data_IF_602527523081
#
_entry.id   IF_602527523081
#
_cell.length_a   1.000
_cell.length_b   1.000
_cell.length_c   1.000
_cell.angle_alpha   90.00
_cell.angle_beta   90.00
_cell.angle_gamma   90.00
#
_symmetry.space_group_name_H-M   'P 1'
#
loop_
_entity.id
_entity.type
_entity.pdbx_description
1 polymer ?
#
# COMPACT_ATOMS: atom_id res chain seq x y z
N UNK A 1 6.70 -67.84 25.43
CA UNK A 1 7.98 -67.70 26.21
C UNK A 1 9.01 -66.81 25.69
N UNK A 2 9.38 -65.88 26.18
CA UNK A 2 10.60 -64.97 26.54
C UNK A 2 10.33 -63.88 27.12
N UNK A 3 10.75 -63.48 28.41
CA UNK A 3 10.65 -62.81 29.24
C UNK A 3 12.02 -61.75 29.11
N UNK A 4 12.12 -60.44 28.40
CA UNK A 4 12.98 -60.02 28.76
C UNK A 4 13.00 -59.00 29.44
N UNK A 5 14.02 -59.29 30.81
CA UNK A 5 14.38 -58.99 32.13
C UNK A 5 14.46 -57.34 32.12
N UNK A 6 13.28 -56.28 32.31
CA UNK A 6 14.19 -54.93 32.43
C UNK A 6 15.37 -54.76 33.49
N UNK A 7 16.97 -54.73 32.96
CA UNK A 7 17.41 -54.34 33.98
C UNK A 7 17.80 -52.96 34.73
N UNK A 8 18.45 -52.90 36.12
CA UNK A 8 18.72 -52.50 36.99
C UNK A 8 18.90 -50.60 36.52
N UNK A 9 19.38 -50.66 35.27
CA UNK A 9 19.49 -49.35 35.19
C UNK A 9 18.16 -48.72 34.22
N UNK A 10 17.02 -49.25 33.65
CA UNK A 10 16.49 -48.70 33.27
C UNK A 10 15.05 -48.61 34.05
N UNK A 11 15.11 -49.02 34.75
CA UNK A 11 14.19 -48.78 36.59
C UNK A 11 14.69 -47.76 36.97
N UNK A 12 16.33 -47.07 37.10
CA UNK A 12 16.62 -45.90 37.86
C UNK A 12 16.25 -44.44 36.48
N UNK A 13 16.38 -45.06 35.17
CA UNK A 13 15.61 -43.71 34.71
C UNK A 13 14.55 -43.65 34.79
N UNK A 14 13.78 -44.80 34.95
CA UNK A 14 12.07 -44.57 35.15
C UNK A 14 11.55 -43.79 36.17
N UNK A 15 12.63 -43.68 37.30
CA UNK A 15 12.10 -43.46 38.74
C UNK A 15 12.58 -41.94 38.66
N UNK A 16 14.10 -41.53 37.92
CA UNK A 16 14.19 -39.69 37.74
C UNK A 16 13.23 -39.21 36.66
N UNK A 17 12.65 -39.89 35.75
CA UNK A 17 11.45 -39.64 35.47
C UNK A 17 10.24 -39.55 35.82
N UNK A 18 9.75 -39.99 36.65
CA UNK A 18 8.53 -40.06 37.63
C UNK A 18 8.90 -38.71 38.86
N UNK A 19 9.98 -39.14 39.20
CA UNK A 19 10.17 -38.19 40.25
C UNK A 19 10.25 -36.37 39.38
N UNK A 20 10.70 -36.56 38.10
CA UNK A 20 10.21 -35.33 37.62
C UNK A 20 9.08 -34.69 37.13
N UNK A 21 8.26 -36.05 37.08
CA UNK A 21 6.83 -35.58 36.97
C UNK A 21 5.90 -35.42 38.19
N UNK A 22 5.91 -35.86 39.13
CA UNK A 22 5.17 -35.36 40.36
C UNK A 22 6.13 -34.29 41.13
N UNK A 23 7.29 -33.88 40.79
CA UNK A 23 7.41 -32.45 41.52
C UNK A 23 6.91 -31.29 40.23
N UNK A 24 6.41 -31.69 38.83
CA UNK A 24 5.71 -30.70 37.95
C UNK A 24 4.40 -30.60 38.58
N UNK A 25 3.70 -32.04 39.49
CA UNK A 25 1.78 -31.87 39.52
C UNK A 25 1.81 -31.11 40.94
N UNK A 26 2.78 -30.39 41.98
CA UNK A 26 2.92 -29.89 42.98
C UNK A 26 2.16 -28.50 42.96
N UNK A 27 2.89 -27.61 41.81
CA UNK A 27 2.98 -25.99 41.97
C UNK A 27 1.89 -25.46 41.69
N UNK A 28 1.10 -24.75 41.88
CA UNK A 28 0.05 -23.94 41.51
C UNK A 28 0.94 -22.53 41.26
N UNK A 29 0.95 -22.56 39.92
CA UNK A 29 0.73 -21.25 39.12
C UNK A 29 1.04 -21.22 37.63
N UNK A 30 -0.21 -21.19 36.68
CA UNK A 30 -0.16 -21.54 35.83
C UNK A 30 0.30 -20.70 34.57
N UNK A 31 1.36 -19.56 34.87
CA UNK A 31 1.87 -18.14 34.45
C UNK A 31 2.83 -18.84 33.90
N UNK A 32 4.34 -19.62 34.55
CA UNK A 32 5.64 -19.49 34.41
C UNK A 32 5.48 -20.45 32.95
N UNK A 33 4.83 -21.67 33.04
CA UNK A 33 4.96 -22.37 32.14
C UNK A 33 3.72 -21.96 30.47
N UNK A 34 2.81 -21.01 30.96
CA UNK A 34 2.58 -20.28 29.68
C UNK A 34 3.41 -19.66 28.96
N UNK A 35 4.30 -18.52 29.82
CA UNK A 35 5.31 -17.88 29.13
C UNK A 35 6.74 -18.50 28.68
N UNK A 36 6.92 -20.34 28.97
CA UNK A 36 7.33 -20.88 28.15
C UNK A 36 7.19 -21.44 27.03
N UNK A 37 5.70 -21.58 26.81
CA UNK A 37 4.93 -21.85 25.32
C UNK A 37 5.03 -20.74 24.59
N UNK A 38 4.96 -19.64 25.16
CA UNK A 38 4.32 -18.32 24.39
C UNK A 38 6.56 -17.61 24.28
N UNK A 39 7.10 -18.29 24.80
CA UNK A 39 8.58 -17.56 24.62
C UNK A 39 9.15 -18.61 23.54
N UNK A 40 8.61 -19.91 23.22
CA UNK A 40 9.12 -20.93 22.21
C UNK A 40 8.71 -20.31 20.83
N UNK A 41 7.32 -19.85 20.86
CA UNK A 41 6.68 -20.17 19.29
C UNK A 41 7.36 -18.34 18.86
N UNK A 42 8.34 -17.75 19.41
CA UNK A 42 8.28 -16.59 18.64
C UNK A 42 9.82 -16.95 17.76
N UNK A 43 10.20 -18.35 17.79
CA UNK A 43 11.68 -18.78 17.19
C UNK A 43 11.90 -19.35 15.72
N UNK A 44 10.43 -18.95 15.45
CA UNK A 44 10.28 -19.98 13.80
C UNK A 44 10.65 -18.56 13.03
N UNK A 45 11.69 -18.73 12.04
CA UNK A 45 12.32 -17.69 11.66
C UNK A 45 10.86 -17.26 10.62
N UNK A 46 9.92 -15.91 10.02
CA UNK A 46 8.95 -16.33 8.70
C UNK A 46 9.21 -16.42 7.59
N UNK A 47 8.73 -17.42 7.45
CA UNK A 47 8.43 -18.41 6.06
C UNK A 47 8.22 -17.92 5.17
N UNK A 48 9.32 -17.19 4.81
CA UNK A 48 9.57 -16.54 3.97
C UNK A 48 8.91 -17.42 1.92
N UNK A 49 8.45 -16.77 0.97
CA UNK A 49 7.70 -17.50 -0.05
C UNK A 49 9.13 -17.44 -0.69
N UNK A 50 9.40 -18.57 -1.36
CA UNK A 50 9.99 -19.21 -2.23
C UNK A 50 10.03 -19.94 -3.35
N UNK A 51 10.53 -19.75 -4.61
CA UNK A 51 10.06 -20.58 -5.69
C UNK A 51 9.51 -19.52 -6.61
N UNK A 52 8.48 -20.33 -7.44
CA UNK A 52 8.35 -19.21 -8.84
C UNK A 52 6.58 -18.75 -8.88
N UNK A 53 6.26 -19.25 -7.33
CA UNK A 53 5.15 -18.20 -7.21
C UNK A 53 5.92 -16.91 -6.41
N UNK A 54 6.93 -16.58 -5.46
CA UNK A 54 7.62 -15.76 -5.56
C UNK A 54 7.44 -14.78 -6.39
N UNK A 55 8.52 -14.96 -7.53
CA UNK A 55 8.78 -14.42 -9.07
C UNK A 55 7.79 -14.06 -9.73
N UNK A 56 6.81 -14.84 -9.39
CA UNK A 56 5.37 -14.29 -9.78
C UNK A 56 4.92 -13.06 -9.49
N UNK A 57 4.82 -13.35 -8.06
CA UNK A 57 4.14 -11.51 -7.07
C UNK A 57 5.16 -10.42 -7.15
N UNK A 58 6.45 -10.98 -7.64
CA UNK A 58 7.14 -9.60 -7.65
C UNK A 58 7.36 -8.97 -8.82
N UNK A 59 6.52 -9.99 -10.19
CA UNK A 59 5.96 -9.84 -11.35
C UNK A 59 4.65 -8.65 -11.52
N UNK A 60 4.27 -9.28 -10.94
CA UNK A 60 2.79 -8.68 -10.42
C UNK A 60 2.90 -7.31 -9.92
N UNK A 61 3.51 -6.96 -8.86
CA UNK A 61 3.49 -5.72 -8.23
C UNK A 61 4.69 -4.76 -9.48
N UNK A 62 5.65 -5.43 -9.89
CA UNK A 62 6.70 -4.67 -10.47
C UNK A 62 5.69 -4.25 -11.89
N UNK A 63 5.05 -4.78 -12.70
CA UNK A 63 3.91 -4.81 -13.81
C UNK A 63 2.90 -3.44 -13.37
N UNK A 64 2.58 -3.58 -11.91
CA UNK A 64 1.50 -2.63 -11.50
C UNK A 64 2.24 -1.28 -11.37
N UNK A 65 3.50 -1.13 -10.44
CA UNK A 65 3.97 -0.22 -10.63
C UNK A 65 4.25 0.34 -12.19
N UNK A 66 4.79 -0.01 -12.91
CA UNK A 66 5.26 0.52 -14.43
C UNK A 66 4.23 1.06 -14.68
N UNK A 67 2.79 0.34 -14.79
CA UNK A 67 1.78 0.61 -15.52
C UNK A 67 1.39 2.37 -15.12
N UNK A 68 1.56 2.10 -13.67
CA UNK A 68 1.12 3.18 -12.86
C UNK A 68 1.92 4.40 -12.85
N UNK A 69 2.97 3.66 -13.19
CA UNK A 69 4.31 5.40 -13.16
C UNK A 69 4.78 5.76 -14.88
N UNK A 70 4.52 4.66 -16.06
CA UNK A 70 3.69 5.16 -17.12
C UNK A 70 3.03 6.34 -17.37
N UNK A 71 2.24 6.11 -16.79
CA UNK A 71 0.34 7.00 -17.18
C UNK A 71 0.96 8.41 -17.10
N UNK A 72 1.96 8.71 -15.72
CA UNK A 72 2.40 10.57 -15.35
C UNK A 72 2.96 11.10 -16.57
N UNK A 73 4.16 10.51 -17.61
CA UNK A 73 4.96 10.94 -18.46
C UNK A 73 4.67 11.00 -20.33
N UNK A 74 3.66 9.59 -20.09
CA UNK A 74 3.41 9.49 -21.21
C UNK A 74 1.91 10.51 -21.60
N UNK A 75 1.08 10.74 -20.49
CA UNK A 75 0.03 11.82 -20.32
C UNK A 75 0.63 13.15 -20.41
N UNK A 76 1.36 13.46 -19.99
CA UNK A 76 2.61 14.62 -20.11
C UNK A 76 2.84 15.13 -21.48
N UNK A 77 3.39 14.14 -22.17
CA UNK A 77 4.01 13.96 -23.67
C UNK A 77 2.83 14.46 -24.99
N UNK A 78 1.67 13.35 -24.29
CA UNK A 78 0.58 13.36 -25.18
C UNK A 78 -0.50 14.84 -25.22
N UNK A 79 -0.58 15.85 -24.24
CA UNK A 79 -0.99 16.74 -23.27
C UNK A 79 -1.26 17.54 -24.71
N UNK A 80 -0.22 18.16 -25.60
CA UNK A 80 -0.69 19.26 -27.04
C UNK A 80 -1.67 18.23 -27.65
N UNK A 81 -1.39 16.79 -28.04
CA UNK A 81 -2.24 16.29 -28.94
C UNK A 81 -4.09 16.27 -28.55
N UNK A 82 -4.12 16.37 -26.88
CA UNK A 82 -5.44 16.52 -26.16
C UNK A 82 -5.83 17.79 -26.36
N UNK A 83 -5.20 18.60 -26.03
CA UNK A 83 -5.64 19.89 -26.12
C UNK A 83 -5.99 20.31 -27.99
N UNK A 84 -5.29 19.75 -28.78
CA UNK A 84 -6.06 20.03 -30.26
C UNK A 84 -6.91 19.75 -30.48
N UNK A 85 -7.65 18.51 -29.66
CA UNK A 85 -8.78 17.89 -30.18
C UNK A 85 -9.83 18.68 -29.43
N UNK A 86 -10.01 19.14 -27.96
CA UNK A 86 -10.49 19.68 -27.49
C UNK A 86 -10.90 21.05 -27.58
N UNK A 87 -9.84 21.89 -28.11
CA UNK A 87 -10.07 23.15 -29.00
C UNK A 87 -10.08 24.39 -27.81
N UNK A 88 -9.74 23.64 -26.33
CA UNK A 88 -9.56 24.55 -25.50
C UNK A 88 -8.09 24.55 -24.51
N UNK A 89 -7.73 25.10 -24.47
CA UNK A 89 -6.55 25.40 -23.89
C UNK A 89 -5.97 25.72 -22.45
N UNK A 90 -7.64 26.35 -22.21
CA UNK A 90 -8.22 26.53 -20.31
C UNK A 90 -7.65 25.53 -19.54
N UNK A 91 -7.37 25.29 -18.50
CA UNK A 91 -7.39 23.67 -17.70
C UNK A 91 -6.79 23.10 -18.53
N UNK A 92 -5.93 22.85 -19.74
CA UNK A 92 -5.00 21.66 -19.81
C UNK A 92 -4.25 21.02 -18.82
N UNK A 93 -3.50 22.12 -18.29
CA UNK A 93 -2.82 21.55 -16.92
C UNK A 93 -3.02 20.73 -15.66
N UNK A 94 -4.83 21.36 -15.77
CA UNK A 94 -5.57 20.51 -14.46
C UNK A 94 -5.29 18.67 -15.15
N UNK A 95 -5.05 18.26 -16.66
CA UNK A 95 -4.96 17.34 -16.84
C UNK A 95 -4.37 16.07 -16.38
N UNK A 96 -3.04 16.33 -15.80
CA UNK A 96 -1.99 16.27 -15.29
C UNK A 96 -2.08 16.52 -13.97
N UNK A 97 -2.32 17.67 -13.14
CA UNK A 97 -2.46 18.06 -11.68
C UNK A 97 -3.47 17.04 -11.21
N UNK A 98 -4.49 16.69 -11.96
CA UNK A 98 -5.69 15.62 -11.41
C UNK A 98 -5.07 14.39 -10.86
N UNK A 99 -4.70 14.07 -11.77
CA UNK A 99 -4.22 12.86 -11.45
C UNK A 99 -3.26 12.33 -10.27
N UNK A 100 -2.10 13.55 -10.07
CA UNK A 100 -0.98 13.67 -8.98
C UNK A 100 -1.55 14.41 -8.43
N UNK A 101 -3.29 14.57 -7.41
CA UNK A 101 -3.87 15.15 -6.56
C UNK A 101 -4.29 13.89 -5.98
N UNK A 102 -5.08 12.87 -7.09
CA UNK A 102 -5.88 11.63 -6.58
C UNK A 102 -4.97 11.15 -5.76
N UNK A 103 -3.26 10.80 -6.74
CA UNK A 103 -2.43 10.24 -6.31
C UNK A 103 -1.80 10.53 -4.83
N UNK A 104 -1.29 11.74 -4.99
CA UNK A 104 -1.26 12.07 -3.87
C UNK A 104 -1.82 11.42 -2.53
N UNK A 105 -2.86 12.23 -2.72
CA UNK A 105 -4.38 12.59 -1.47
C UNK A 105 -4.52 10.96 -0.80
N UNK A 106 -4.50 9.92 -2.37
CA UNK A 106 -4.68 8.60 -1.14
C UNK A 106 -3.62 7.46 -1.25
N UNK A 107 -2.50 8.43 -1.12
CA UNK A 107 -1.26 7.54 -0.95
C UNK A 107 -1.47 6.58 0.11
N UNK A 108 -1.35 7.05 1.59
CA UNK A 108 -1.41 6.82 2.52
C UNK A 108 -2.47 6.42 3.01
N UNK A 109 -3.38 7.13 2.69
CA UNK A 109 -4.99 6.58 2.89
C UNK A 109 -4.94 4.75 2.63
N UNK A 110 -4.86 4.65 1.19
CA UNK A 110 -4.49 3.06 0.52
C UNK A 110 -4.07 2.31 1.45
N UNK A 111 -2.47 2.95 1.93
CA UNK A 111 -1.70 1.91 2.12
C UNK A 111 -2.19 1.32 3.87
N UNK A 112 -2.75 2.30 4.40
CA UNK A 112 -3.25 1.94 6.01
C UNK A 112 -4.71 1.05 5.93
N UNK A 113 -5.44 1.20 4.72
CA UNK A 113 -6.62 0.52 4.49
C UNK A 113 -5.95 -1.08 4.09
N UNK A 114 -4.72 -1.04 3.40
CA UNK A 114 -4.16 -2.29 3.13
C UNK A 114 -3.62 -3.11 4.81
N UNK A 115 -3.73 -2.41 5.48
CA UNK A 115 -3.41 -3.01 6.90
C UNK A 115 -4.79 -4.13 7.42
N UNK A 116 -5.46 -2.79 7.27
CA UNK A 116 -6.75 -3.43 7.71
C UNK A 116 -7.62 -4.55 6.93
N UNK A 117 -8.18 -4.60 5.76
CA UNK A 117 -8.76 -5.57 4.77
C UNK A 117 -7.88 -6.22 3.80
N UNK A 118 -6.54 -6.51 3.99
CA UNK A 118 -5.17 -7.16 3.66
C UNK A 118 -4.92 -6.56 2.30
N UNK A 119 -3.64 -7.17 2.04
CA UNK A 119 -2.79 -6.77 0.73
C UNK A 119 -3.52 -6.92 -0.57
N UNK A 120 -4.00 -8.50 -0.72
CA UNK A 120 -4.35 -8.95 -1.68
C UNK A 120 -5.49 -7.79 -2.33
N UNK A 121 -6.59 -8.04 -1.70
CA UNK A 121 -7.83 -7.28 -1.51
C UNK A 121 -7.23 -5.68 -2.35
N UNK A 122 -6.67 -5.40 -1.55
CA UNK A 122 -6.79 -3.84 -1.72
C UNK A 122 -5.72 -3.61 -3.17
N UNK A 123 -4.78 -4.37 -3.15
CA UNK A 123 -3.94 -3.72 -4.81
C UNK A 123 -5.29 -4.62 -5.71
N UNK A 124 -5.66 -5.85 -5.33
CA UNK A 124 -6.57 -6.13 -6.92
C UNK A 124 -7.60 -5.04 -6.82
N UNK A 125 -8.16 -3.99 -5.93
CA UNK A 125 -9.31 -2.60 -6.30
C UNK A 125 -8.73 -1.37 -7.03
N UNK A 126 -7.08 -1.75 -6.04
CA UNK A 126 -6.42 -0.22 -6.53
C UNK A 126 -6.00 -0.66 -8.26
N UNK A 127 -5.50 -1.99 -8.72
CA UNK A 127 -5.35 -2.42 -9.94
C UNK A 127 -6.04 -2.07 -11.01
N UNK A 128 -8.12 -2.72 -10.29
CA UNK A 128 -8.94 -2.79 -11.09
C UNK A 128 -9.67 -1.06 -11.39
N UNK A 129 -9.83 -0.15 -10.14
CA UNK A 129 -10.37 0.85 -10.17
C UNK A 129 -8.93 1.65 -11.39
N UNK A 130 -7.91 1.02 -11.66
CA UNK A 130 -6.92 2.29 -12.38
C UNK A 130 -7.38 2.00 -13.98
N UNK A 131 -7.38 0.28 -13.84
CA UNK A 131 -8.26 0.19 -15.39
C UNK A 131 -9.56 0.50 -15.58
N UNK A 132 -10.34 0.45 -14.74
CA UNK A 132 -11.69 1.19 -15.38
C UNK A 132 -11.39 2.66 -15.75
N UNK A 133 -10.95 3.27 -14.95
CA UNK A 133 -10.91 4.75 -14.73
C UNK A 133 -9.57 4.88 -16.15
N UNK A 134 -8.64 4.37 -16.41
CA UNK A 134 -8.20 4.51 -17.86
C UNK A 134 -8.93 4.28 -18.81
N UNK A 135 -10.09 3.23 -18.68
CA UNK A 135 -10.66 2.75 -19.85
C UNK A 135 -11.73 3.98 -20.02
N UNK A 136 -12.24 4.76 -18.85
CA UNK A 136 -13.38 5.81 -19.00
C UNK A 136 -12.45 6.86 -19.47
N UNK A 137 -11.02 7.25 -19.08
CA UNK A 137 -10.47 8.26 -19.63
C UNK A 137 -10.21 7.99 -21.07
N UNK A 138 -9.24 7.20 -21.54
CA UNK A 138 -10.19 7.02 -23.07
C UNK A 138 -11.15 6.93 -24.07
N UNK A 139 -12.23 6.93 -22.81
CA UNK A 139 -13.83 6.92 -23.81
C UNK A 139 -14.10 8.74 -23.26
N UNK A 140 -13.27 9.56 -23.07
CA UNK A 140 -14.15 10.49 -22.63
C UNK A 140 -14.27 11.41 -23.53
N UNK A 141 -15.37 12.15 -23.60
CA UNK A 141 -15.87 13.10 -24.51
C UNK A 141 -15.62 14.57 -24.33
N UNK A 142 -15.62 15.21 -23.31
CA UNK A 142 -14.93 16.47 -22.67
C UNK A 142 -14.02 16.58 -21.71
N UNK A 143 -13.40 17.72 -21.79
CA UNK A 143 -12.27 17.74 -21.24
C UNK A 143 -11.89 17.80 -19.15
N UNK A 144 -13.58 18.26 -19.36
CA UNK A 144 -13.54 18.30 -17.85
C UNK A 144 -13.94 16.84 -17.40
N UNK A 145 -14.54 16.32 -18.27
CA UNK A 145 -14.68 14.72 -17.63
C UNK A 145 -13.65 13.56 -17.81
N UNK A 146 -12.54 14.36 -18.80
CA UNK A 146 -11.30 13.44 -18.91
C UNK A 146 -10.48 13.73 -17.19
N UNK A 147 -10.77 15.59 -16.75
CA UNK A 147 -10.09 15.43 -15.11
C UNK A 147 -10.54 14.86 -14.24
N UNK A 148 -11.82 14.92 -14.51
CA UNK A 148 -12.54 13.96 -13.44
C UNK A 148 -12.17 12.72 -13.35
N UNK A 149 -12.12 12.05 -14.20
CA UNK A 149 -11.86 11.03 -14.57
C UNK A 149 -10.16 10.30 -13.75
N UNK A 150 -9.72 11.07 -14.49
CA UNK A 150 -7.92 11.12 -14.23
C UNK A 150 -7.92 11.15 -12.66
N UNK A 151 -8.54 12.17 -12.18
CA UNK A 151 -8.19 12.40 -10.50
C UNK A 151 -8.86 10.63 -9.96
N UNK A 152 -9.76 10.22 -10.19
CA UNK A 152 -10.11 9.11 -9.59
C UNK A 152 -9.29 7.81 -10.43
N UNK A 153 -8.55 7.86 -11.63
CA UNK A 153 -7.69 7.23 -11.80
C UNK A 153 -6.01 7.32 -10.67
N UNK A 154 -6.16 8.42 -10.31
CA UNK A 154 -4.85 8.48 -9.81
C UNK A 154 -5.14 8.03 -8.04
N UNK A 155 -6.04 7.40 -7.56
CA UNK A 155 -6.60 6.85 -6.27
C UNK A 155 -6.33 5.46 -7.14
N UNK A 156 -6.15 4.82 -8.16
CA UNK A 156 -5.94 3.19 -8.04
C UNK A 156 -4.56 3.42 -8.42
N UNK A 157 -3.82 4.45 -9.08
CA UNK A 157 -2.59 4.66 -8.82
C UNK A 157 -1.66 4.11 -7.71
N UNK A 158 -2.53 5.17 -6.66
CA UNK A 158 -1.65 5.78 -5.07
C UNK A 158 -1.77 4.09 -4.41
N UNK A 159 -2.79 3.55 -4.79
CA UNK A 159 -2.70 2.15 -4.19
C UNK A 159 -1.89 1.07 -5.06
N UNK A 160 -1.52 0.85 -5.80
CA UNK A 160 -0.80 0.19 -6.89
C UNK A 160 0.72 0.50 -6.10
N UNK A 161 1.21 1.74 -5.95
CA UNK A 161 2.55 2.35 -5.56
C UNK A 161 2.45 1.76 -4.02
N UNK A 162 1.57 2.08 -3.48
CA UNK A 162 2.00 2.27 -1.84
C UNK A 162 1.86 1.10 -1.72
N UNK A 163 0.47 -0.04 -1.87
CA UNK A 163 1.18 -1.29 -1.58
C UNK A 163 2.05 -1.95 -2.10
N UNK A 164 2.14 -2.05 -3.36
CA UNK A 164 3.18 -2.80 -4.21
C UNK A 164 4.52 -2.17 -3.29
N UNK A 165 5.02 -1.33 -2.95
CA UNK A 165 6.07 -0.88 -2.25
C UNK A 165 5.86 -1.70 -1.11
N UNK A 166 5.11 -1.63 -0.28
CA UNK A 166 4.97 -2.66 0.99
C UNK A 166 4.71 -3.96 1.29
N UNK A 167 4.34 -4.39 0.22
CA UNK A 167 4.38 -6.11 -0.59
C UNK A 167 5.52 -6.40 -0.73
N UNK A 168 6.21 -5.36 -1.64
CA UNK A 168 7.92 -6.09 -1.96
C UNK A 168 8.89 -6.32 -0.09
N UNK A 169 8.51 -5.19 0.64
CA UNK A 169 9.17 -5.53 2.11
C UNK A 169 9.08 -6.87 2.57
N UNK A 170 7.60 -7.07 2.67
CA UNK A 170 7.28 -7.93 3.37
C UNK A 170 7.29 -9.45 2.63
N UNK A 171 7.92 -9.45 1.45
CA UNK A 171 8.09 -10.94 0.48
C UNK A 171 9.51 -11.44 0.73
N UNK A 172 10.09 -10.35 1.49
CA UNK A 172 11.52 -10.73 1.09
C UNK A 172 12.23 -10.27 2.85
N UNK A 173 13.27 -11.50 3.53
CA UNK A 173 13.98 -10.79 4.75
C UNK A 173 14.70 -9.31 4.36
N UNK A 174 15.35 -8.54 5.43
CA UNK A 174 15.75 -7.14 5.47
C UNK A 174 17.01 -7.08 4.88
N UNK A 175 17.99 -8.55 4.72
CA UNK A 175 19.08 -8.35 4.00
C UNK A 175 19.38 -8.30 2.68
N UNK A 176 17.97 -8.39 1.90
CA UNK A 176 17.39 -8.30 0.77
C UNK A 176 17.06 -7.84 0.07
N UNK A 177 16.06 -6.37 0.85
CA UNK A 177 15.47 -5.50 0.83
C UNK A 177 16.21 -4.48 -0.55
N UNK A 178 17.69 -4.48 -0.48
CA UNK A 178 18.47 -3.69 -1.53
C UNK A 178 18.34 -3.99 -2.94
N UNK A 179 18.16 -5.23 -3.06
CA UNK A 179 18.34 -6.17 -4.61
C UNK A 179 16.93 -5.95 -4.69
N UNK A 180 15.53 -6.37 -4.19
CA UNK A 180 14.57 -6.22 -5.01
C UNK A 180 13.90 -4.75 -5.27
N UNK A 181 14.51 -3.83 -4.35
CA UNK A 181 13.86 -1.98 -3.94
C UNK A 181 15.26 -1.82 -5.25
N UNK A 182 16.26 -1.79 -5.70
CA UNK A 182 17.44 -1.50 -6.41
C UNK A 182 15.91 -2.51 -8.18
N UNK A 183 15.96 -3.50 -8.19
CA UNK A 183 15.43 -3.66 -9.51
C UNK A 183 13.91 -3.20 -9.50
N UNK A 184 13.12 -2.94 -8.20
CA UNK A 184 11.92 -1.84 -8.99
C UNK A 184 11.98 -1.05 -9.08
N UNK A 185 13.37 0.02 -8.81
CA UNK A 185 13.65 1.39 -8.61
C UNK A 185 13.93 1.29 -10.64
N UNK A 186 14.56 0.16 -10.90
CA UNK A 186 14.88 0.20 -12.35
C UNK A 186 13.90 0.27 -13.55
N UNK A 187 12.52 -0.77 -12.97
CA UNK A 187 11.50 -0.99 -13.90
C UNK A 187 11.07 0.41 -13.47
N UNK A 188 10.87 1.46 -12.74
CA UNK A 188 10.46 2.47 -12.37
C UNK A 188 11.27 3.52 -13.21
N UNK A 189 12.38 3.62 -13.23
CA UNK A 189 12.84 4.41 -14.05
C UNK A 189 12.83 4.19 -15.63
N UNK A 190 12.58 2.64 -15.94
CA UNK A 190 12.43 2.12 -17.35
C UNK A 190 10.71 2.87 -17.52
N UNK A 191 9.84 2.78 -16.63
CA UNK A 191 8.32 3.58 -16.87
C UNK A 191 8.10 4.81 -17.36
N UNK A 192 9.75 5.74 -16.40
CA UNK A 192 9.57 7.13 -16.82
C UNK A 192 9.96 7.76 -18.28
N UNK A 193 10.76 6.35 -18.67
CA UNK A 193 11.50 6.61 -19.78
C UNK A 193 10.77 6.23 -21.07
N UNK A 194 9.93 5.15 -20.73
CA UNK A 194 9.05 4.80 -21.75
C UNK A 194 7.78 5.92 -22.10
N UNK A 195 7.56 6.18 -20.98
CA UNK A 195 6.62 7.07 -21.31
C UNK A 195 6.19 8.04 -22.31
N UNK A 196 7.48 8.61 -22.64
CA UNK A 196 7.69 10.28 -23.61
C UNK A 196 7.46 9.50 -24.88
N UNK A 197 8.56 8.41 -25.30
CA UNK A 197 8.59 7.49 -26.11
C UNK A 197 6.81 6.77 -26.84
N UNK A 198 6.48 6.25 -25.95
CA UNK A 198 5.16 5.56 -26.26
C UNK A 198 4.27 6.97 -26.66
N UNK A 199 4.54 8.03 -25.99
CA UNK A 199 3.33 9.05 -25.82
C UNK A 199 3.10 9.77 -26.86
N UNK A 200 4.81 10.03 -27.26
CA UNK A 200 4.76 11.09 -28.68
C UNK A 200 4.42 9.71 -29.84
N UNK A 201 4.62 8.45 -29.86
CA UNK A 201 4.91 7.40 -30.85
C UNK A 201 3.04 7.62 -31.05
N UNK A 202 2.98 7.35 -30.08
CA UNK A 202 0.66 7.31 -29.86
C UNK A 202 0.04 8.32 -30.68
N UNK A 203 0.71 9.25 -29.89
CA UNK A 203 -0.11 10.77 -30.99
C UNK A 203 0.09 11.29 -31.96
N UNK A 204 1.25 11.12 -32.89
CA UNK A 204 1.61 10.91 -33.36
C UNK A 204 0.97 10.23 -34.68
N UNK A 205 0.80 8.65 -34.55
CA UNK A 205 0.30 7.81 -35.33
C UNK A 205 -0.98 7.05 -35.13
N UNK A 206 -1.66 7.39 -33.56
CA UNK A 206 -2.83 7.34 -33.29
C UNK A 206 -3.66 8.12 -32.34
N UNK A 207 -4.53 8.03 -32.01
CA UNK A 207 -5.62 8.57 -31.33
C UNK A 207 -5.33 8.79 -30.37
N UNK A 208 -4.98 9.79 -29.42
CA UNK A 208 -4.71 10.31 -28.14
C UNK A 208 -5.44 9.39 -26.82
N UNK A 209 -6.66 8.85 -27.58
CA UNK A 209 -7.22 7.93 -26.66
C UNK A 209 -6.41 6.64 -26.36
N UNK A 210 -5.39 6.29 -26.87
CA UNK A 210 -4.76 5.10 -26.99
C UNK A 210 -3.33 5.45 -26.16
N UNK A 211 -3.21 6.53 -25.60
CA UNK A 211 -2.57 6.73 -24.40
C UNK A 211 -2.73 6.18 -23.29
N UNK A 212 -4.38 5.86 -22.64
CA UNK A 212 -5.05 5.62 -21.94
C UNK A 212 -5.09 4.09 -22.34
N UNK A 213 -6.00 3.55 -23.22
CA UNK A 213 -5.88 2.10 -23.64
C UNK A 213 -4.94 1.12 -23.56
N UNK A 214 -3.74 1.66 -24.17
CA UNK A 214 -2.49 0.80 -23.84
C UNK A 214 -2.08 0.24 -22.39
N UNK A 215 -2.92 0.94 -21.09
CA UNK A 215 -2.55 0.17 -19.71
C UNK A 215 -3.14 -0.48 -19.63
N UNK A 216 -4.54 -0.68 -19.95
CA UNK A 216 -5.56 -2.32 -20.52
C UNK A 216 -4.93 -3.55 -20.06
N UNK A 217 -4.17 -3.89 -21.93
CA UNK A 217 -3.93 -5.09 -22.10
C UNK A 217 -2.83 -5.26 -21.22
N UNK A 218 -1.78 -4.54 -20.41
CA UNK A 218 -0.98 -4.57 -19.31
C UNK A 218 -1.29 -5.11 -18.13
N UNK A 219 -2.14 -4.13 -17.82
CA UNK A 219 -2.88 -4.27 -16.12
C UNK A 219 -3.96 -5.47 -16.10
N UNK A 220 -4.42 -5.91 -16.76
CA UNK A 220 -5.22 -6.92 -16.70
C UNK A 220 -4.93 -8.28 -16.41
N UNK A 221 -3.84 -8.67 -17.05
CA UNK A 221 -3.04 -9.52 -17.08
C UNK A 221 -2.47 -9.84 -15.10
N UNK A 222 -1.81 -8.82 -15.20
CA UNK A 222 -1.33 -8.61 -13.76
C UNK A 222 -2.53 -8.58 -12.86
N UNK A 223 -3.69 -8.23 -12.67
CA UNK A 223 -5.02 -8.34 -11.93
C UNK A 223 -5.11 -9.77 -12.10
N UNK A 224 -5.38 -10.99 -13.03
CA UNK A 224 -5.48 -11.90 -13.35
C UNK A 224 -4.14 -12.72 -12.54
N UNK A 225 -2.96 -12.71 -12.44
CA UNK A 225 -1.61 -13.61 -12.62
C UNK A 225 -2.02 -12.74 -10.60
N UNK A 226 -2.33 -11.66 -9.83
CA UNK A 226 -2.43 -11.63 -8.62
C UNK A 226 -3.39 -12.38 -8.05
N UNK A 227 -4.40 -12.44 -8.79
CA UNK A 227 -5.49 -13.50 -8.17
C UNK A 227 -5.63 -14.87 -8.01
N UNK A 228 -4.53 -15.37 -9.12
CA UNK A 228 -4.08 -16.71 -8.84
C UNK A 228 -2.98 -16.92 -8.07
N UNK A 229 -2.15 -16.19 -8.53
CA UNK A 229 -0.70 -16.35 -7.56
C UNK A 229 -0.47 -16.21 -5.78
N UNK A 230 -1.58 -15.03 -5.52
CA UNK A 230 -1.44 -14.72 -4.45
C UNK A 230 -2.50 -15.00 -2.82
N UNK A 231 -2.20 -16.03 -2.40
CA UNK A 231 -3.36 -16.30 -1.36
C UNK A 231 -3.67 -15.35 -0.71
N UNK A 232 -5.05 -15.39 -0.02
CA UNK A 232 -6.01 -14.43 0.40
C UNK A 232 -5.73 -13.98 1.81
N UNK A 233 -4.55 -14.57 2.27
CA UNK A 233 -4.22 -14.09 3.82
C UNK A 233 -2.58 -13.94 3.54
N UNK A 234 -2.47 -13.21 2.90
CA UNK A 234 -0.60 -12.74 2.68
C UNK A 234 -0.91 -11.36 3.00
N UNK A 235 -0.05 -10.72 3.96
CA UNK A 235 1.27 -11.61 4.86
C UNK A 235 1.05 -12.66 6.07
N UNK A 236 1.48 -13.98 5.76
CA UNK A 236 1.53 -14.92 6.83
C UNK A 236 2.38 -14.05 7.76
N UNK A 237 2.15 -13.57 8.70
CA UNK A 237 2.78 -12.94 9.78
C UNK A 237 2.71 -14.11 11.11
N UNK A 238 3.10 -15.21 10.64
CA UNK A 238 2.77 -16.05 11.92
C UNK A 238 1.92 -16.57 12.61
N UNK A 239 1.08 -15.59 13.08
CA UNK A 239 -0.30 -16.06 13.66
C UNK A 239 -1.05 -17.61 13.56
N UNK A 240 -1.08 -18.11 14.31
CA UNK A 240 -1.35 -19.43 14.15
C UNK A 240 -2.94 -19.37 14.11
N UNK A 241 -3.73 -19.84 12.86
CA UNK A 241 -5.03 -20.14 13.15
C UNK A 241 -6.10 -19.43 13.95
N UNK A 242 -6.34 -18.29 14.03
CA UNK A 242 -7.32 -17.84 13.68
C UNK A 242 -8.48 -17.86 12.79
N UNK A 243 -8.55 -18.99 12.46
CA UNK A 243 -10.04 -19.75 11.42
C UNK A 243 -11.63 -18.72 11.48
N UNK A 244 -10.91 -17.74 12.28
CA UNK A 244 -12.55 -17.17 12.95
C UNK A 244 -12.44 -15.73 11.78
N UNK A 245 -13.59 -16.10 10.64
CA UNK A 245 -14.03 -15.79 8.98
C UNK A 245 -13.90 -13.95 9.57
N UNK A 246 -12.24 -13.75 9.16
CA UNK A 246 -12.29 -12.52 9.34
C UNK A 246 -12.92 -11.78 8.23
N UNK A 247 -14.54 -11.67 8.61
CA UNK A 247 -15.47 -10.59 7.30
C UNK A 247 -14.50 -9.92 6.80
N UNK A 248 -13.87 -9.31 5.88
CA UNK A 248 -12.80 -8.41 5.15
C UNK A 248 -14.13 -7.21 5.42
N UNK A 249 -15.83 -7.65 5.50
CA UNK A 249 -16.81 -6.35 5.46
C UNK A 249 -17.49 -6.79 7.23
N UNK A 250 -16.64 -7.20 8.10
CA UNK A 250 -16.96 -7.03 9.59
C UNK A 250 -17.33 -5.43 10.07
N UNK A 251 -18.15 -5.55 11.41
CA UNK A 251 -18.32 -4.11 11.49
C UNK A 251 -17.39 -3.69 12.58
N UNK A 252 -16.67 -4.56 13.29
CA UNK A 252 -15.12 -4.62 14.09
C UNK A 252 -13.92 -3.98 12.93
N UNK A 253 -14.14 -4.35 11.44
CA UNK A 253 -13.10 -4.23 10.75
C UNK A 253 -13.44 -2.62 10.58
N UNK A 254 -14.56 -1.94 10.04
CA UNK A 254 -14.79 -0.61 10.18
C UNK A 254 -14.85 0.02 11.03
N UNK A 255 -14.38 0.02 12.22
CA UNK A 255 -14.56 0.23 13.70
C UNK A 255 -12.83 0.66 13.82
N UNK A 256 -12.18 -0.27 13.32
CA UNK A 256 -10.79 0.16 13.40
C UNK A 256 -10.58 1.13 12.41
N UNK A 257 -11.04 1.81 11.37
CA UNK A 257 -10.45 2.74 10.92
C UNK A 257 -10.98 3.81 10.90
N UNK A 258 -10.07 4.80 11.04
CA UNK A 258 -9.63 6.23 11.48
C UNK A 258 -9.95 7.02 10.33
N UNK A 259 -11.70 6.76 10.63
CA UNK A 259 -11.77 7.89 9.65
C UNK A 259 -11.70 9.29 9.68
N UNK A 260 -11.68 9.86 11.24
CA UNK A 260 -11.47 11.76 11.27
C UNK A 260 -9.61 11.89 10.79
N UNK A 261 -8.97 10.79 11.45
CA UNK A 261 -7.90 11.19 10.80
C UNK A 261 -7.84 11.07 9.41
N UNK A 262 -8.36 9.86 8.60
CA UNK A 262 -8.21 10.05 6.88
C UNK A 262 -8.79 11.07 5.96
N UNK A 263 -9.82 12.21 6.97
CA UNK A 263 -10.53 13.05 6.01
C UNK A 263 -9.72 14.11 6.39
N UNK A 264 -9.33 14.29 7.33
CA UNK A 264 -8.16 15.50 8.22
C UNK A 264 -6.90 15.02 7.16
N UNK A 265 -6.41 14.28 7.07
CA UNK A 265 -5.27 13.99 6.23
C UNK A 265 -5.71 14.05 4.64
N UNK A 266 -6.56 13.23 3.89
CA UNK A 266 -7.40 13.83 2.55
C UNK A 266 -7.58 15.33 2.17
N UNK A 267 -7.85 16.08 3.20
CA UNK A 267 -8.03 17.53 3.13
C UNK A 267 -7.07 18.61 3.19
N UNK A 268 -5.86 17.77 3.92
CA UNK A 268 -4.77 18.76 4.46
C UNK A 268 -3.90 18.61 2.99
N UNK A 269 -4.29 17.60 2.26
CA UNK A 269 -3.11 16.79 1.38
C UNK A 269 -3.68 17.32 0.19
N UNK A 270 -4.98 17.55 -0.30
CA UNK A 270 -5.93 17.97 -1.37
C UNK A 270 -5.40 19.49 -0.99
N UNK A 271 -5.57 20.53 -0.13
CA UNK A 271 -5.52 21.95 0.05
C UNK A 271 -3.94 22.23 -0.05
N UNK A 272 -2.70 21.43 0.04
CA UNK A 272 -1.71 21.70 -0.39
C UNK A 272 -1.12 21.68 -1.37
N UNK A 273 -1.48 20.28 -1.83
CA UNK A 273 -1.07 19.90 -3.45
C UNK A 273 -1.78 20.97 -4.58
N UNK A 274 -2.83 21.54 -4.29
CA UNK A 274 -4.17 22.31 -4.63
C UNK A 274 -3.29 23.67 -4.72
N UNK A 275 -2.89 23.92 -3.68
CA UNK A 275 -2.52 25.52 -3.32
C UNK A 275 -0.63 25.41 -4.10
N UNK A 276 -0.10 24.53 -3.62
CA UNK A 276 1.22 24.54 -4.92
C UNK A 276 0.70 24.57 -6.24
N UNK A 277 -0.07 23.67 -7.22
CA UNK A 277 -0.14 23.60 -8.03
C UNK A 277 -0.25 24.66 -9.21
N UNK A 278 -1.70 25.86 -8.27
CA UNK A 278 -2.02 26.69 -8.97
C UNK A 278 -1.07 28.28 -9.01
N UNK A 279 -0.11 27.90 -7.42
CA UNK A 279 0.59 28.39 -7.25
C UNK A 279 2.02 29.14 -8.27
N UNK A 280 1.80 29.96 -9.05
CA UNK A 280 2.71 30.47 -10.53
C UNK A 280 2.62 29.87 -11.46
N UNK A 281 1.47 29.39 -11.89
CA UNK A 281 0.64 28.61 -12.87
C UNK A 281 -0.30 29.55 -13.30
N UNK A 282 -1.73 29.25 -12.42
CA UNK A 282 -2.67 30.61 -13.02
C UNK A 282 -2.53 31.65 -11.66
N UNK A 283 -2.41 31.47 -10.45
CA UNK A 283 -2.14 32.19 -9.77
C UNK A 283 -1.22 33.00 -9.32
N UNK A 284 -0.49 34.47 -8.79
CA UNK A 284 0.70 34.51 -8.48
C UNK A 284 0.63 34.20 -6.80
N UNK A 285 1.46 33.89 -6.38
CA UNK A 285 1.96 33.67 -5.13
C UNK A 285 1.56 34.62 -4.44
N UNK A 286 1.28 35.97 -4.58
CA UNK A 286 1.01 36.87 -3.44
C UNK A 286 -0.65 36.87 -3.40
N UNK A 287 -1.21 36.20 -4.36
CA UNK A 287 -2.97 35.96 -4.40
C UNK A 287 -3.50 35.26 -2.76
N UNK A 288 -4.65 35.75 -2.42
CA UNK A 288 -5.12 35.02 -1.68
C UNK A 288 -5.65 34.21 -1.58
N UNK A 289 -5.85 33.57 -2.59
CA UNK A 289 -6.33 31.94 -2.91
C UNK A 289 -4.95 30.91 -2.48
N UNK A 290 -4.06 31.35 -3.10
CA UNK A 290 -2.83 30.36 -2.87
C UNK A 290 -2.79 30.36 -1.19
N UNK A 291 -2.60 31.57 -0.68
CA UNK A 291 -2.09 31.69 0.64
C UNK A 291 -2.94 31.21 1.44
N UNK A 292 -4.53 31.34 1.54
CA UNK A 292 -5.55 30.67 1.71
C UNK A 292 -5.54 29.21 1.80
N UNK A 293 -5.01 28.57 0.50
CA UNK A 293 -5.43 26.75 0.59
C UNK A 293 -4.04 26.42 1.37
N UNK A 294 -2.47 27.17 1.38
CA UNK A 294 -1.61 27.11 2.22
C UNK A 294 -1.88 27.22 3.84
N UNK A 295 -2.78 28.04 4.07
CA UNK A 295 -3.33 27.84 5.50
C UNK A 295 -4.17 27.58 5.96
N UNK A 296 -4.90 27.07 5.76
CA UNK A 296 -5.85 26.10 5.60
C UNK A 296 -4.99 24.75 5.64
N UNK A 297 -4.04 24.45 4.53
CA UNK A 297 -3.32 23.34 4.76
C UNK A 297 -2.90 22.95 6.22
N UNK A 298 -2.12 24.67 6.30
CA UNK A 298 -1.55 24.50 7.81
C UNK A 298 -2.11 23.91 9.20
N UNK A 299 -3.43 24.28 8.78
CA UNK A 299 -4.21 23.98 9.79
C UNK A 299 -4.94 22.94 10.28
N UNK A 300 -5.31 22.19 8.98
CA UNK A 300 -5.46 20.87 9.13
C UNK A 300 -4.65 19.72 9.68
N UNK A 301 -3.54 20.12 9.00
CA UNK A 301 -2.18 19.29 9.18
C UNK A 301 -1.50 19.42 11.03
N UNK A 302 -1.92 20.67 11.75
CA UNK A 302 -1.99 20.76 12.82
C UNK A 302 -3.04 20.21 13.61
N UNK A 303 -4.53 20.27 13.62
CA UNK A 303 -5.09 19.48 13.69
C UNK A 303 -5.37 18.21 13.50
N UNK A 304 -4.74 17.29 12.46
CA UNK A 304 -4.37 16.02 12.41
C UNK A 304 -3.30 15.82 13.68
N UNK A 305 -2.12 16.44 13.74
CA UNK A 305 -1.10 16.04 14.91
C UNK A 305 -2.06 15.95 16.07
N UNK A 306 -2.70 17.11 16.53
CA UNK A 306 -3.21 16.90 17.87
C UNK A 306 -4.47 15.78 17.54
N UNK A 307 -5.44 15.52 16.30
CA UNK A 307 -6.35 14.33 16.56
C UNK A 307 -5.33 13.01 17.03
N UNK A 308 -4.21 12.59 16.39
CA UNK A 308 -3.53 11.54 16.21
C UNK A 308 -2.88 11.45 17.82
N UNK A 309 -2.60 12.41 18.21
CA UNK A 309 -2.01 12.21 19.88
C UNK A 309 -3.04 12.19 20.59
N UNK A 310 -4.36 12.61 20.36
CA UNK A 310 -5.39 12.78 21.58
C UNK A 310 -5.18 11.14 21.19
N UNK A 311 -5.62 10.58 20.05
CA UNK A 311 -6.32 9.14 19.93
C UNK A 311 -4.82 8.13 20.32
N UNK A 312 -3.46 8.18 19.93
CA UNK A 312 -2.43 7.98 20.95
C UNK A 312 -2.46 7.43 22.46
N UNK A 313 -2.92 8.64 22.90
CA UNK A 313 -3.45 8.56 24.48
C UNK A 313 -4.32 8.15 25.37
N UNK A 314 -5.40 7.87 24.27
CA UNK A 314 -6.78 7.03 25.16
C UNK A 314 -6.53 6.00 23.73
N UNK A 315 -6.08 4.86 24.80
CA UNK A 315 -6.22 3.36 24.38
C UNK A 315 -7.63 3.17 23.80
N UNK A 316 -7.83 3.40 22.57
CA UNK A 316 -8.84 3.41 21.36
C UNK A 316 -8.87 2.03 20.79
N UNK A 317 -9.61 1.21 20.11
CA UNK A 317 -9.63 0.41 18.88
C UNK A 317 -9.08 0.47 17.50
N UNK A 318 -9.33 2.01 17.37
CA UNK A 318 -8.80 2.89 16.22
C UNK A 318 -7.18 2.66 15.87
N UNK A 319 -7.00 1.88 14.64
CA UNK A 319 -5.84 1.93 14.58
C UNK A 319 -5.09 3.48 13.98
N UNK A 320 -4.26 4.20 14.58
CA UNK A 320 -3.84 5.63 13.87
C UNK A 320 -3.44 5.39 12.62
N UNK A 321 -3.41 6.69 11.88
CA UNK A 321 -3.19 6.50 10.40
C UNK A 321 -1.38 6.95 10.82
N UNK A 322 -1.05 7.60 11.38
CA UNK A 322 0.41 7.95 11.81
C UNK A 322 0.74 7.83 13.16
N UNK A 323 1.33 6.40 13.62
CA UNK A 323 1.82 6.20 14.65
C UNK A 323 2.15 7.36 15.61
N UNK A 324 2.09 8.29 16.46
CA UNK A 324 2.91 9.01 17.50
C UNK A 324 4.21 8.19 18.01
N UNK A 325 4.61 7.22 17.79
CA UNK A 325 5.79 6.83 17.60
C UNK A 325 7.19 7.27 16.75
N UNK A 326 6.10 7.39 15.59
CA UNK A 326 7.39 7.48 14.89
C UNK A 326 7.94 8.60 14.67
N UNK A 327 7.14 10.04 15.27
CA UNK A 327 7.53 11.57 16.01
C UNK A 327 8.71 11.09 17.50
N UNK A 328 8.52 10.30 17.79
CA UNK A 328 9.29 9.89 19.27
C UNK A 328 10.76 9.67 19.13
N UNK A 329 11.01 8.80 18.20
CA UNK A 329 11.69 8.14 17.61
C UNK A 329 12.97 9.24 16.55
N UNK A 330 14.17 9.69 17.19
CA UNK A 330 14.89 10.03 16.10
C UNK A 330 15.36 9.32 14.94
N UNK A 331 15.46 8.77 15.38
CA UNK A 331 16.35 7.44 14.36
C UNK A 331 15.10 7.40 13.01
N UNK A 332 13.22 7.36 13.08
CA UNK A 332 12.50 7.14 12.75
C UNK A 332 12.03 8.32 11.89
N UNK A 333 12.06 9.34 12.66
CA UNK A 333 11.74 10.54 12.18
C UNK A 333 12.71 10.83 11.27
N UNK A 334 14.53 10.74 11.29
CA UNK A 334 15.27 10.78 9.92
C UNK A 334 15.60 10.24 8.92
N UNK A 335 14.50 8.94 8.96
CA UNK A 335 14.28 8.01 7.96
C UNK A 335 12.77 8.59 7.21
N UNK A 336 12.30 9.50 7.49
CA UNK A 336 11.18 10.10 6.73
C UNK A 336 11.27 11.47 6.18
N UNK A 337 12.59 12.14 6.67
CA UNK A 337 13.18 13.18 6.26
C UNK A 337 14.06 13.49 4.67
#
# INVERSE_FOLDING_TARGET
MSSSTVGPAKALELRHMNQNHEEISGSKDNDDTTEIIVSQRDDCPPEYLTGIRFWAIVAVVATSLFVTNLEIPIVTTSTIAITNQFGRFDNIDWVNSSYLLGYVAFLVIIAKLSDIFGRRFMLSLSLVTFIIFSAACGASQSLTQLIVLRAFQGIGGSGCFAIGTVLLLELVPPQSYAKLVTNMSAVYALSLLLGPILGGLLSEKANWRWVFLINIPIAVPAVVCLILAMPQNFPYHGQPNDRTKRNTFGKETFQRVDWVGTTLLLFATLSLTAGFEEAGSQFRWGSAYVIALIVVSGVLWICLLFWERRLTLQETTVEPVFPWRFVKNREMLSLML
#
